data_IF_127197274912
#
_entry.id   IF_127197274912
#
_cell.length_a   1.000
_cell.length_b   1.000
_cell.length_c   1.000
_cell.angle_alpha   90.00
_cell.angle_beta   90.00
_cell.angle_gamma   90.00
#
_symmetry.space_group_name_H-M   'P 1'
#
loop_
_entity.id
_entity.type
_entity.pdbx_description
1 polymer ?
#
# COMPACT_ATOMS: atom_id res chain seq x y z
N UNK A 1 8.60 11.61 -2.91
CA UNK A 1 10.28 10.99 -3.65
C UNK A 1 9.37 9.47 -3.33
N UNK A 2 10.63 8.60 -4.06
CA UNK A 2 10.16 7.60 -3.48
C UNK A 2 11.07 7.18 -2.32
N UNK A 3 11.97 7.57 -1.52
CA UNK A 3 12.14 7.58 -0.39
C UNK A 3 11.25 7.64 0.69
N UNK A 4 10.45 8.87 0.25
CA UNK A 4 8.82 9.11 1.35
C UNK A 4 8.38 8.26 1.04
N UNK A 5 7.54 7.68 -0.30
CA UNK A 5 6.52 6.31 -0.60
C UNK A 5 7.18 4.92 0.27
N UNK A 6 8.33 4.65 0.31
CA UNK A 6 8.53 3.67 0.99
C UNK A 6 8.50 3.82 2.27
N UNK A 7 8.19 4.85 2.93
CA UNK A 7 7.84 4.58 4.48
C UNK A 7 6.35 4.02 5.02
N UNK A 8 5.36 3.85 3.48
CA UNK A 8 4.31 3.11 3.76
C UNK A 8 4.55 1.86 4.42
N UNK A 9 5.57 1.03 3.91
CA UNK A 9 5.81 -0.70 4.24
C UNK A 9 6.33 -0.29 6.31
N UNK A 10 6.45 0.84 6.68
CA UNK A 10 6.28 0.95 8.14
C UNK A 10 5.10 0.60 8.83
N UNK A 11 4.03 1.28 8.34
CA UNK A 11 3.26 1.27 8.91
C UNK A 11 2.51 0.11 9.04
N UNK A 12 2.55 -0.32 10.29
CA UNK A 12 1.95 -1.64 11.19
C UNK A 12 0.17 -2.14 10.50
N UNK A 13 0.12 -1.24 9.82
CA UNK A 13 -1.57 -1.70 9.55
C UNK A 13 -1.46 -1.16 8.13
N UNK A 14 -0.25 -1.81 6.99
CA UNK A 14 -0.32 -1.07 5.85
C UNK A 14 -1.18 -2.38 5.39
N UNK A 15 -2.23 -1.99 4.42
CA UNK A 15 -3.11 -2.56 3.72
C UNK A 15 -2.42 -2.95 2.04
N UNK A 16 -2.43 -3.99 2.17
CA UNK A 16 -1.56 -4.58 0.42
C UNK A 16 -2.79 -5.38 -0.06
N UNK A 17 -3.22 -5.35 -1.28
CA UNK A 17 -3.97 -5.72 -2.40
C UNK A 17 -3.28 -5.94 -3.33
N UNK A 18 -3.67 -7.81 -3.77
CA UNK A 18 -3.04 -7.73 -5.14
C UNK A 18 -3.66 -7.55 -6.57
N UNK A 19 -2.81 -6.53 -6.69
CA UNK A 19 -3.47 -6.08 -8.57
C UNK A 19 -3.69 -6.83 -9.85
N UNK A 20 -4.81 -8.06 -9.51
CA UNK A 20 -4.80 -8.96 -10.77
C UNK A 20 -4.58 -8.48 -11.89
N UNK A 21 -5.12 -7.53 -12.44
CA UNK A 21 -5.59 -7.29 -14.00
C UNK A 21 -4.29 -6.58 -14.14
N UNK A 22 -3.54 -6.22 -13.56
CA UNK A 22 -2.03 -5.64 -13.61
C UNK A 22 -0.67 -6.41 -13.15
N UNK A 23 -1.06 -7.88 -13.24
CA UNK A 23 0.01 -8.71 -12.58
C UNK A 23 0.48 -9.90 -14.48
N UNK A 24 1.52 -10.41 -14.11
CA UNK A 24 1.77 -11.27 -15.30
C UNK A 24 2.26 -12.27 -14.60
N UNK A 25 2.94 -13.38 -15.58
CA UNK A 25 3.44 -14.47 -15.33
C UNK A 25 5.00 -14.50 -14.32
N UNK A 26 5.80 -13.32 -14.87
CA UNK A 26 6.76 -12.76 -14.36
C UNK A 26 6.73 -11.75 -13.60
N UNK A 27 5.23 -10.88 -13.22
CA UNK A 27 5.60 -10.10 -12.27
C UNK A 27 4.60 -9.35 -11.32
N UNK A 28 4.25 -9.84 -9.85
CA UNK A 28 3.34 -9.49 -9.53
C UNK A 28 3.22 -8.12 -9.13
N UNK A 29 1.67 -7.47 -9.15
CA UNK A 29 1.75 -6.21 -8.88
C UNK A 29 0.45 -5.98 -7.97
N UNK A 30 1.31 -5.11 -6.58
CA UNK A 30 0.21 -5.14 -5.52
C UNK A 30 -0.22 -3.19 -5.95
N UNK A 31 -0.89 -3.23 -5.18
CA UNK A 31 -1.82 -1.65 -4.46
C UNK A 31 -1.39 -1.73 -2.73
N UNK A 32 -1.09 -0.84 -2.22
CA UNK A 32 -0.87 -0.94 -1.21
C UNK A 32 -1.39 0.59 -0.39
N UNK A 33 -1.91 0.41 0.90
CA UNK A 33 -2.40 1.95 1.54
C UNK A 33 -1.52 1.65 2.93
N UNK A 34 -0.93 2.93 3.30
CA UNK A 34 0.08 2.64 4.44
C UNK A 34 0.23 4.58 5.01
N UNK A 35 0.12 5.00 5.75
CA UNK A 35 0.39 5.89 6.45
C UNK A 35 1.83 6.50 6.04
N UNK A 36 2.21 7.37 5.81
CA UNK A 36 3.75 7.96 6.25
C UNK A 36 3.63 9.26 6.69
N UNK A 37 2.81 9.86 7.21
CA UNK A 37 2.93 10.77 8.31
C UNK A 37 1.49 10.50 9.27
N UNK A 38 1.25 11.48 10.65
CA UNK A 38 0.08 11.41 11.45
C UNK A 38 -1.17 11.03 10.55
N UNK A 39 -1.02 11.98 9.69
CA UNK A 39 -2.49 12.45 8.98
C UNK A 39 -2.57 12.47 7.48
N UNK A 40 -1.20 11.52 7.10
CA UNK A 40 -1.43 11.45 5.79
C UNK A 40 -1.63 9.80 4.89
N UNK A 41 -2.11 9.33 4.14
CA UNK A 41 -2.84 7.64 3.65
C UNK A 41 -2.10 8.24 2.16
N UNK A 42 -1.53 7.23 2.29
CA UNK A 42 -0.73 7.58 0.86
C UNK A 42 -1.10 5.55 0.21
N UNK A 43 -1.35 5.76 -1.57
CA UNK A 43 -1.85 4.80 -1.87
C UNK A 43 -0.74 4.90 -3.08
N UNK A 44 0.06 3.15 -2.92
CA UNK A 44 1.66 2.84 -3.61
C UNK A 44 0.87 1.98 -4.79
N UNK A 45 1.45 2.16 -5.79
CA UNK A 45 1.35 0.38 -6.71
C UNK A 45 2.52 -0.43 -6.49
N UNK A 46 2.89 -1.29 -6.66
CA UNK A 46 4.13 -1.46 -6.37
C UNK A 46 4.21 -2.73 -6.89
N UNK A 47 5.52 -3.19 -7.93
CA UNK A 47 5.96 -4.90 -7.67
C UNK A 47 6.61 -5.27 -7.09
N UNK A 48 6.42 -7.11 -7.01
CA UNK A 48 7.09 -7.46 -5.79
C UNK A 48 7.76 -9.10 -7.54
N UNK A 49 9.43 -8.89 -7.02
CA UNK A 49 9.86 -9.77 -8.09
C UNK A 49 11.38 -10.52 -7.76
N UNK A 50 11.36 -11.40 -7.84
CA UNK A 50 13.10 -12.24 -7.73
C UNK A 50 13.23 -11.46 -6.20
N UNK A 51 12.74 -11.38 -5.16
CA UNK A 51 13.10 -10.85 -3.78
C UNK A 51 13.08 -9.25 -4.22
N UNK A 52 12.80 -8.79 -4.49
CA UNK A 52 12.93 -7.42 -4.98
C UNK A 52 11.24 -6.69 -4.87
N UNK A 53 11.61 -5.44 -4.06
CA UNK A 53 10.22 -4.98 -4.29
C UNK A 53 10.07 -2.94 -4.83
N UNK A 54 9.53 -2.98 -6.03
CA UNK A 54 9.66 -1.94 -6.35
C UNK A 54 8.23 -1.37 -6.34
N UNK A 55 8.70 0.56 -5.76
CA UNK A 55 7.56 1.48 -6.43
C UNK A 55 7.25 1.97 -7.45
N UNK A 56 6.32 1.77 -8.46
CA UNK A 56 6.14 2.08 -9.81
C UNK A 56 5.37 3.46 -9.86
N UNK A 57 4.21 4.11 -8.65
CA UNK A 57 3.65 4.56 -8.12
C UNK A 57 3.25 5.37 -6.26
N UNK A 58 2.96 6.72 -6.79
CA UNK A 58 2.41 7.01 -5.21
C UNK A 58 1.13 8.09 -5.36
N UNK A 59 0.28 8.12 -4.51
CA UNK A 59 -0.19 9.60 -4.68
C UNK A 59 -1.46 9.50 -3.16
N UNK A 60 -1.79 10.35 -2.78
CA UNK A 60 -2.99 10.58 -1.60
C UNK A 60 -3.99 9.28 -1.70
N UNK A 61 -4.39 8.75 -1.29
CA UNK A 61 -5.14 7.95 -0.93
C UNK A 61 -7.05 8.89 -1.16
N UNK A 62 -7.64 8.37 -1.87
CA UNK A 62 -8.92 9.09 -1.70
C UNK A 62 -9.66 8.82 -0.79
N UNK A 63 -11.20 9.12 -0.42
CA UNK A 63 -11.85 8.87 0.44
C UNK A 63 -12.50 7.48 0.94
N UNK A 64 -12.54 6.99 -0.49
CA UNK A 64 -12.94 5.61 -0.33
C UNK A 64 -11.73 4.83 -0.04
N UNK A 65 -10.70 5.28 -0.34
CA UNK A 65 -9.36 4.47 0.26
C UNK A 65 -9.07 4.30 1.51
N UNK A 66 -9.31 5.56 2.15
CA UNK A 66 -9.15 5.92 3.57
C UNK A 66 -10.10 5.34 4.24
N UNK A 67 -11.65 5.04 3.83
CA UNK A 67 -12.38 4.34 4.28
C UNK A 67 -11.84 2.88 4.86
N UNK A 68 -11.20 2.37 3.49
CA UNK A 68 -10.65 0.92 3.37
C UNK A 68 -9.64 0.80 4.34
N UNK A 69 -8.80 1.37 4.76
CA UNK A 69 -7.78 1.29 5.56
C UNK A 69 -8.11 1.47 6.46
N UNK A 70 -8.95 2.43 7.56
CA UNK A 70 -8.98 2.58 8.19
C UNK A 70 -10.03 1.14 9.14
N UNK A 71 -11.19 0.59 8.06
CA UNK A 71 -11.17 -0.53 8.31
C UNK A 71 -10.41 -1.33 8.71
N UNK A 72 -9.82 -1.60 7.85
CA UNK A 72 -8.25 -2.72 7.90
C UNK A 72 -7.77 -2.69 9.22
N UNK A 73 -7.50 -1.20 9.64
CA UNK A 73 -7.20 -0.97 10.94
C UNK A 73 -7.53 -1.53 12.01
N UNK A 74 -9.00 -0.49 12.19
CA UNK A 74 -10.17 -1.06 13.31
C UNK A 74 -9.77 -3.09 13.34
N UNK A 75 -9.79 -3.57 12.54
CA UNK A 75 -9.89 -5.02 12.53
C UNK A 75 -8.53 -5.56 12.83
N UNK A 76 -7.62 -4.98 13.08
CA UNK A 76 -6.52 -5.53 13.59
C UNK A 76 -6.33 -5.03 14.82
N UNK A 77 -7.06 -4.42 15.46
CA UNK A 77 -7.04 -3.50 16.76
C UNK A 77 -8.33 -3.90 17.64
N UNK A 78 -9.19 -4.66 16.60
CA UNK A 78 -10.04 -5.56 17.73
C UNK A 78 -9.53 -7.05 18.26
N UNK A 79 -10.07 -7.09 19.51
CA UNK A 79 -9.84 -7.84 20.41
C UNK A 79 -10.79 -9.51 19.76
#
# INVERSE_FOLDING_TARGET
SFETAVRVFNDPYFLEKYDDSHSSTNEDRYVGIGRIKEYFLTLICFTDSSGKTRIISARKATAKEVKEYEKHRKSLQAD
#
